data_IF_659337381124
#
_entry.id   IF_659337381124
#
_cell.length_a   1.000
_cell.length_b   1.000
_cell.length_c   1.000
_cell.angle_alpha   90.00
_cell.angle_beta   90.00
_cell.angle_gamma   90.00
#
_symmetry.space_group_name_H-M   'P 1'
#
loop_
_entity.id
_entity.type
_entity.pdbx_description
1 polymer ?
#
# COMPACT_ATOMS: atom_id res chain seq x y z
N UNK A 1 6.46 32.48 -15.26
CA UNK A 1 7.71 31.89 -14.56
C UNK A 1 7.60 32.00 -13.29
N UNK A 2 7.59 30.53 -11.85
CA UNK A 2 7.88 30.65 -10.79
C UNK A 2 8.59 31.53 -10.50
N UNK A 3 7.91 32.24 -9.32
CA UNK A 3 8.66 33.51 -8.43
C UNK A 3 8.79 32.71 -7.05
N UNK A 4 9.98 32.44 -6.47
CA UNK A 4 10.53 31.77 -4.96
C UNK A 4 11.95 31.52 -5.18
N UNK A 5 12.89 31.78 -3.94
CA UNK A 5 13.71 30.84 -3.62
C UNK A 5 14.04 29.37 -3.04
N UNK A 6 14.56 28.69 -4.07
CA UNK A 6 14.90 27.48 -3.54
C UNK A 6 15.53 27.72 -2.17
N UNK A 7 15.20 26.49 -1.16
CA UNK A 7 15.61 26.39 -0.05
C UNK A 7 15.40 24.98 0.52
N UNK A 8 16.66 24.73 1.08
CA UNK A 8 16.92 23.03 1.90
C UNK A 8 15.47 22.74 2.66
N UNK A 9 14.82 20.97 1.90
CA UNK A 9 14.33 20.90 3.46
C UNK A 9 14.68 20.65 4.62
N UNK A 10 13.47 20.66 5.08
CA UNK A 10 13.86 20.72 7.04
C UNK A 10 13.09 19.05 7.44
N UNK A 11 12.68 18.47 6.77
CA UNK A 11 11.50 17.47 6.99
C UNK A 11 12.56 16.16 6.77
N UNK A 12 12.24 14.99 7.20
CA UNK A 12 13.07 13.67 6.70
C UNK A 12 12.39 13.41 5.64
N UNK A 13 13.31 12.42 4.86
CA UNK A 13 13.13 12.59 3.57
C UNK A 13 12.16 11.03 3.62
N UNK A 14 11.01 11.94 2.38
CA UNK A 14 10.20 10.11 2.71
C UNK A 14 10.74 9.55 1.63
N UNK A 15 10.62 8.02 2.01
CA UNK A 15 11.34 7.13 1.16
C UNK A 15 10.94 5.25 0.85
N UNK A 16 11.26 4.95 0.28
CA UNK A 16 10.59 3.57 -0.01
C UNK A 16 11.45 2.83 1.01
N UNK A 17 10.83 2.73 2.24
CA UNK A 17 11.51 1.57 3.65
C UNK A 17 11.63 0.33 3.61
N UNK A 18 10.54 -0.23 3.38
CA UNK A 18 10.42 -1.73 3.31
C UNK A 18 9.54 -2.22 2.09
N UNK A 19 9.76 -3.50 1.90
CA UNK A 19 8.79 -4.17 0.82
C UNK A 19 7.98 -5.41 1.50
N UNK A 20 6.78 -5.61 1.38
CA UNK A 20 6.03 -6.10 1.50
C UNK A 20 5.61 -7.16 0.75
N UNK A 21 5.67 -8.75 1.12
CA UNK A 21 5.40 -9.72 0.26
C UNK A 21 3.85 -9.86 0.12
N UNK A 22 3.16 -10.51 -0.90
CA UNK A 22 1.72 -10.41 -1.00
C UNK A 22 1.74 -12.41 -0.14
N UNK A 23 0.61 -12.46 1.42
CA UNK A 23 0.56 -13.20 2.23
C UNK A 23 -0.56 -14.63 1.07
N UNK A 24 -1.19 -14.07 0.86
CA UNK A 24 -2.01 -14.91 0.08
C UNK A 24 -3.17 -14.22 -1.09
N UNK A 25 -4.15 -14.76 -1.88
CA UNK A 25 -5.31 -14.19 -2.86
C UNK A 25 -6.47 -15.15 -1.72
N UNK A 26 -7.22 -13.86 -2.07
CA UNK A 26 -8.34 -14.26 -1.27
C UNK A 26 -9.64 -14.23 -2.56
N UNK A 27 -10.12 -15.21 -3.00
CA UNK A 27 -11.66 -14.94 -3.26
C UNK A 27 -12.43 -15.13 -2.76
N UNK A 28 -13.31 -14.00 -2.81
CA UNK A 28 -14.04 -13.22 -2.03
C UNK A 28 -15.44 -14.22 -2.51
N UNK A 29 -16.72 -14.22 -1.68
CA UNK A 29 -17.65 -14.85 -1.90
C UNK A 29 -18.42 -14.03 -3.01
N UNK A 30 -18.70 -12.76 -3.50
CA UNK A 30 -19.35 -11.98 -4.71
C UNK A 30 -18.11 -12.40 -5.89
N UNK A 31 -16.99 -13.08 -5.59
CA UNK A 31 -16.66 -13.22 -6.67
C UNK A 31 -15.26 -12.37 -7.03
N UNK A 32 -14.42 -11.49 -6.13
CA UNK A 32 -13.61 -10.38 -5.99
C UNK A 32 -11.98 -11.56 -6.04
N UNK A 33 -10.81 -11.03 -6.79
CA UNK A 33 -9.83 -11.34 -6.40
C UNK A 33 -9.09 -10.20 -5.30
N UNK A 34 -8.51 -10.79 -4.48
CA UNK A 34 -8.03 -10.37 -3.33
C UNK A 34 -6.89 -10.06 -2.89
N UNK A 35 -5.60 -9.68 -2.61
CA UNK A 35 -4.53 -9.65 -2.19
C UNK A 35 -4.57 -9.45 -0.77
N UNK A 36 -4.05 -10.21 0.10
CA UNK A 36 -3.63 -9.42 1.33
C UNK A 36 -2.35 -9.77 1.70
N UNK A 37 -1.71 -8.52 1.74
CA UNK A 37 -0.54 -8.08 2.26
C UNK A 37 -0.02 -8.60 3.97
N UNK A 38 -1.18 -8.89 4.77
CA UNK A 38 -1.00 -9.37 6.08
C UNK A 38 -0.24 -8.13 7.34
N UNK A 39 -0.52 -7.05 6.43
CA UNK A 39 -0.09 -5.88 7.33
C UNK A 39 -1.15 -4.27 6.84
N UNK A 40 -1.61 -3.71 7.71
CA UNK A 40 -1.90 -2.57 7.17
C UNK A 40 -0.74 -1.35 6.74
N UNK A 41 -0.34 -0.78 5.86
CA UNK A 41 0.83 0.24 6.05
C UNK A 41 0.83 1.03 4.80
N UNK A 42 1.15 2.73 5.06
CA UNK A 42 0.95 3.39 3.94
C UNK A 42 2.16 3.54 2.93
N UNK A 43 1.68 2.98 1.50
CA UNK A 43 2.39 2.73 0.49
C UNK A 43 1.44 2.83 -0.87
N UNK A 44 2.16 1.75 -1.75
CA UNK A 44 1.80 1.01 -2.70
C UNK A 44 2.15 -0.35 -3.16
N UNK A 45 1.46 -0.34 -4.46
CA UNK A 45 1.71 -1.65 -4.82
C UNK A 45 2.74 -1.72 -6.07
N UNK A 46 4.09 -2.34 -6.44
CA UNK A 46 4.26 -2.65 -7.50
C UNK A 46 4.60 -4.27 -8.00
N UNK A 47 4.15 -4.02 -8.96
CA UNK A 47 4.05 -5.38 -9.89
C UNK A 47 4.29 -5.30 -11.04
N UNK A 48 4.99 -6.65 -11.57
CA UNK A 48 5.31 -7.16 -13.14
C UNK A 48 4.07 -7.22 -13.87
N UNK A 49 3.78 -6.48 -14.92
CA UNK A 49 2.64 -6.94 -15.28
C UNK A 49 3.36 -7.69 -17.39
N UNK A 50 2.77 -8.39 -17.59
CA UNK A 50 3.05 -9.33 -19.13
C UNK A 50 1.64 -9.04 -19.72
N UNK A 51 0.71 -8.49 -18.99
CA UNK A 51 -0.69 -8.15 -19.93
C UNK A 51 -0.40 -7.63 -21.44
N UNK A 52 -1.74 -8.19 -21.88
CA UNK A 52 -1.60 -7.93 -23.63
C UNK A 52 -2.07 -6.75 -23.55
N UNK A 53 -1.08 -5.54 -24.62
CA UNK A 53 -1.65 -4.29 -24.76
C UNK A 53 -3.08 -3.77 -25.19
N UNK A 54 -3.40 -2.71 -24.41
CA UNK A 54 -4.69 -2.38 -24.20
C UNK A 54 -5.50 -2.68 -23.01
N UNK A 55 -4.95 -4.07 -22.23
CA UNK A 55 -5.21 -4.34 -20.74
C UNK A 55 -5.63 -3.32 -19.65
N UNK A 56 -6.81 -3.25 -19.40
CA UNK A 56 -6.97 -2.52 -18.07
C UNK A 56 -6.73 -3.16 -16.98
N UNK A 57 -5.40 -2.91 -16.12
CA UNK A 57 -5.65 -2.80 -14.62
C UNK A 57 -6.07 -2.60 -14.01
N UNK A 58 -6.93 -2.40 -12.86
CA UNK A 58 -7.44 -1.77 -11.79
C UNK A 58 -7.28 -2.11 -9.98
N UNK A 59 -6.13 -1.37 -9.89
CA UNK A 59 -5.80 -2.05 -8.28
C UNK A 59 -6.54 -1.08 -7.12
N UNK A 60 -7.68 -1.56 -6.64
CA UNK A 60 -8.42 -0.90 -5.28
C UNK A 60 -8.04 -1.31 -4.31
N UNK A 61 -7.49 -0.35 -3.49
CA UNK A 61 -7.35 -0.32 -2.38
C UNK A 61 -8.36 -0.28 -1.10
N UNK A 62 -7.78 -1.16 0.27
CA UNK A 62 -8.81 -1.43 1.36
C UNK A 62 -7.95 -1.59 2.38
N UNK A 63 -8.34 -1.42 3.61
CA UNK A 63 -7.80 -1.58 5.51
C UNK A 63 -8.49 -2.82 5.51
N UNK A 64 -9.75 -3.30 5.16
CA UNK A 64 -10.27 -4.41 6.14
C UNK A 64 -11.05 -4.98 4.94
N UNK A 65 -12.03 -5.96 5.22
CA UNK A 65 -13.06 -6.98 4.42
C UNK A 65 -14.01 -6.78 5.92
N UNK A 66 -15.30 -6.73 4.86
CA UNK A 66 -16.58 -6.75 5.61
C UNK A 66 -17.57 -7.95 4.91
N UNK A 67 -17.65 -8.66 5.59
CA UNK A 67 -18.55 -9.73 5.44
C UNK A 67 -17.74 -11.24 4.16
N UNK A 68 -16.16 -11.33 4.31
CA UNK A 68 -15.39 -11.50 3.67
C UNK A 68 -15.39 -11.34 2.34
N UNK A 69 -15.78 -10.08 1.73
CA UNK A 69 -15.68 -9.06 0.86
C UNK A 69 -14.71 -7.90 0.77
N UNK A 70 -13.99 -7.40 -0.28
CA UNK A 70 -13.14 -6.36 -0.30
C UNK A 70 -14.27 -5.19 0.22
N UNK A 71 -13.53 -4.00 1.12
CA UNK A 71 -14.25 -3.15 1.54
C UNK A 71 -13.49 -1.87 1.61
N UNK A 72 -14.35 -0.66 1.15
CA UNK A 72 -13.17 0.25 0.98
C UNK A 72 -13.78 1.89 1.26
N UNK A 73 -15.18 1.63 1.73
CA UNK A 73 -16.02 2.55 1.77
C UNK A 73 -15.96 3.84 2.82
N UNK A 74 -14.91 2.85 3.85
CA UNK A 74 -14.55 4.10 4.98
C UNK A 74 -13.08 4.98 4.38
N UNK A 75 -13.14 4.69 3.29
CA UNK A 75 -12.12 5.91 3.00
C UNK A 75 -13.23 7.33 2.21
N UNK A 76 -14.24 7.39 2.21
CA UNK A 76 -15.32 8.38 1.88
C UNK A 76 -15.07 8.66 0.48
N UNK A 77 -14.81 10.17 0.56
CA UNK A 77 -14.26 10.28 -1.03
C UNK A 77 -13.01 10.12 -1.51
N UNK A 78 -12.20 9.17 -1.07
CA UNK A 78 -10.96 8.92 -1.15
C UNK A 78 -11.10 8.27 -2.52
N UNK A 79 -10.19 8.60 -3.59
CA UNK A 79 -10.07 7.57 -4.59
C UNK A 79 -8.91 6.51 -4.49
N UNK A 80 -9.27 5.40 -3.30
CA UNK A 80 -7.96 4.96 -3.56
C UNK A 80 -7.95 3.34 -4.38
N UNK A 81 -7.24 4.25 -5.59
CA UNK A 81 -7.66 3.63 -6.80
C UNK A 81 -6.37 3.58 -7.43
N UNK A 82 -5.16 2.80 -8.25
CA UNK A 82 -4.66 3.10 -9.23
C UNK A 82 -5.00 2.10 -10.62
N UNK A 83 -4.93 3.22 -11.82
CA UNK A 83 -5.01 2.16 -12.98
C UNK A 83 -4.13 2.17 -14.03
N UNK A 84 -4.04 1.04 -14.34
CA UNK A 84 -3.05 1.13 -15.36
C UNK A 84 -3.49 0.23 -16.65
N UNK A 85 -2.56 0.93 -17.86
CA UNK A 85 -3.24 0.08 -18.92
C UNK A 85 -2.01 -0.40 -19.84
N UNK A 86 -1.65 -1.85 -20.21
CA UNK A 86 -0.65 -1.90 -20.74
C UNK A 86 -0.38 -1.85 -22.12
N UNK A 87 0.66 -2.03 -21.89
CA UNK A 87 1.22 -1.12 -23.30
C UNK A 87 1.81 -2.65 -24.22
N UNK A 88 1.95 -4.08 -23.61
CA UNK A 88 1.82 -5.33 -24.06
C UNK A 88 3.26 -5.50 -24.20
N UNK A 89 4.13 -4.72 -23.12
CA UNK A 89 5.55 -5.24 -23.04
C UNK A 89 5.63 -5.83 -21.45
N UNK A 90 6.20 -6.85 -21.40
CA UNK A 90 6.66 -7.18 -19.55
C UNK A 90 7.48 -5.88 -18.95
N UNK A 91 7.01 -5.66 -17.70
CA UNK A 91 7.52 -4.37 -16.96
C UNK A 91 7.42 -4.57 -15.85
N UNK A 92 7.89 -3.61 -15.01
CA UNK A 92 7.52 -3.56 -13.29
C UNK A 92 7.16 -1.96 -13.67
N UNK A 93 5.27 -2.35 -12.92
CA UNK A 93 4.34 -0.91 -13.17
C UNK A 93 4.28 -0.63 -11.59
N UNK A 94 4.76 0.80 -10.84
CA UNK A 94 4.45 1.44 -9.66
C UNK A 94 3.58 2.59 -10.25
N UNK A 95 2.84 3.34 -9.57
CA UNK A 95 2.40 4.63 -9.22
C UNK A 95 3.87 5.32 -8.74
N UNK A 96 3.03 6.68 -9.25
CA UNK A 96 4.49 7.83 -8.91
C UNK A 96 3.60 9.14 -8.50
N UNK A 97 4.64 9.24 -7.42
CA UNK A 97 3.86 10.56 -6.70
C UNK A 97 2.64 10.67 -5.90
N UNK A 98 2.19 9.26 -5.31
CA UNK A 98 1.42 9.06 -4.75
C UNK A 98 1.45 7.75 -3.96
N UNK A 99 0.86 8.04 -2.94
CA UNK A 99 0.58 6.62 -2.04
C UNK A 99 -1.10 6.33 -1.36
N UNK A 100 -0.95 4.83 -1.17
CA UNK A 100 -2.71 4.75 -0.43
C UNK A 100 -2.45 4.16 1.24
N UNK A 101 -3.27 4.00 2.29
CA UNK A 101 -3.03 3.22 3.10
C UNK A 101 -3.77 2.30 2.60
N UNK A 102 -3.61 0.48 3.39
CA UNK A 102 -4.04 -0.55 2.70
C UNK A 102 -2.98 -1.36 3.41
N UNK A 103 -4.74 -2.46 3.94
CA UNK A 103 -3.78 -3.79 3.61
C UNK A 103 -4.18 -5.06 2.43
N UNK A 104 -5.65 -4.65 2.12
CA UNK A 104 -5.86 -5.55 1.07
C UNK A 104 -6.09 -4.49 -0.03
N UNK A 105 -6.12 -5.70 -1.33
CA UNK A 105 -5.73 -4.78 -2.50
C UNK A 105 -7.00 -5.87 -3.71
N UNK A 106 -8.13 -5.53 -4.09
CA UNK A 106 -8.41 -5.69 -4.74
C UNK A 106 -8.11 -5.44 -6.69
N UNK A 107 -8.01 -6.52 -6.79
CA UNK A 107 -6.95 -6.77 -8.34
C UNK A 107 -8.19 -7.09 -9.28
N UNK A 108 -8.50 -6.67 -10.49
CA UNK A 108 -9.54 -6.32 -11.40
C UNK A 108 -8.84 -6.20 -12.92
N UNK A 109 -9.36 -6.83 -14.02
CA UNK A 109 -8.78 -6.78 -15.80
C UNK A 109 -7.13 -7.60 -15.82
N UNK A 110 -6.95 -8.44 -14.03
CA UNK A 110 -5.96 -9.37 -14.70
C UNK A 110 -6.41 -10.34 -15.42
N UNK A 111 -5.34 -10.87 -16.43
CA UNK A 111 -5.95 -12.07 -17.53
C UNK A 111 -5.16 -12.91 -17.39
N UNK A 112 -5.50 -14.01 -17.32
CA UNK A 112 -4.51 -15.43 -16.52
C UNK A 112 -4.76 -15.91 -15.25
N UNK A 113 -3.45 -16.49 -14.86
CA UNK A 113 -3.25 -16.84 -13.69
C UNK A 113 -2.50 -15.22 -12.77
N UNK A 114 -2.58 -15.08 -11.81
CA UNK A 114 -1.97 -14.51 -10.89
C UNK A 114 -0.94 -14.96 -9.96
N UNK A 115 0.02 -14.39 -9.93
CA UNK A 115 1.14 -14.90 -9.10
C UNK A 115 1.13 -13.95 -8.05
N UNK A 116 1.73 -14.44 -6.84
CA UNK A 116 1.65 -13.68 -5.64
C UNK A 116 3.15 -13.02 -5.86
N UNK A 117 4.46 -13.49 -6.08
CA UNK A 117 5.34 -13.17 -6.63
C UNK A 117 5.48 -11.68 -7.22
N UNK A 118 4.85 -11.89 -8.34
CA UNK A 118 4.40 -10.70 -9.37
C UNK A 118 4.13 -8.79 -8.64
N UNK A 119 3.70 -9.32 -7.35
CA UNK A 119 3.08 -8.11 -6.61
C UNK A 119 3.57 -8.02 -5.35
N UNK A 120 4.41 -6.50 -4.89
CA UNK A 120 5.36 -6.32 -3.73
C UNK A 120 4.47 -5.15 -3.30
N UNK A 121 4.20 -5.24 -2.02
CA UNK A 121 3.57 -3.44 -1.43
C UNK A 121 5.00 -3.24 -0.94
N UNK A 122 4.85 -1.96 -0.99
CA UNK A 122 6.56 -0.95 -0.91
C UNK A 122 5.78 -0.04 0.36
N UNK A 123 5.98 0.16 1.57
CA UNK A 123 5.87 0.93 2.29
C UNK A 123 6.43 2.14 2.38
N UNK A 124 6.04 3.21 2.65
CA UNK A 124 6.90 4.66 2.20
C UNK A 124 6.38 5.26 3.71
N UNK A 125 7.29 5.78 3.91
CA UNK A 125 7.52 6.90 5.33
C UNK A 125 8.73 7.33 5.42
N UNK A 126 9.00 9.10 6.67
CA UNK A 126 9.74 9.39 6.59
C UNK A 126 11.05 8.51 7.31
N UNK A 127 12.53 8.86 6.65
CA UNK A 127 13.63 7.68 7.05
C UNK A 127 13.63 8.51 8.61
N UNK A 128 12.89 7.50 9.44
CA UNK A 128 13.08 7.93 10.74
C UNK A 128 13.94 6.57 11.78
N UNK A 129 14.91 7.16 12.58
CA UNK A 129 15.60 6.14 13.10
C UNK A 129 14.86 5.15 14.22
N UNK A 130 15.15 3.67 14.45
CA UNK A 130 14.57 3.15 15.62
C UNK A 130 15.19 3.18 16.30
N UNK A 131 14.85 3.52 17.67
CA UNK A 131 15.85 3.87 18.56
C UNK A 131 15.81 3.18 19.70
N UNK A 132 14.08 2.07 19.95
CA UNK A 132 14.07 1.61 20.83
C UNK A 132 13.63 0.15 20.62
N UNK A 133 13.93 -0.95 21.29
CA UNK A 133 12.66 -2.31 21.39
C UNK A 133 12.00 -2.39 22.34
N UNK A 134 10.62 -3.29 22.18
CA UNK A 134 10.41 -3.74 23.51
C UNK A 134 9.85 -5.46 23.07
N UNK A 135 10.51 -6.45 23.63
CA UNK A 135 10.35 -7.70 23.79
C UNK A 135 10.12 -8.00 25.02
N UNK A 136 8.61 -8.89 25.14
CA UNK A 136 8.15 -9.34 26.42
C UNK A 136 7.72 -11.11 26.38
N UNK A 137 7.49 -11.51 27.18
CA UNK A 137 7.27 -12.86 27.09
C UNK A 137 5.72 -13.26 27.13
N UNK A 138 4.96 -11.86 26.64
CA UNK A 138 3.63 -11.56 26.40
C UNK A 138 3.53 -11.46 25.14
N UNK A 139 3.24 -12.70 24.32
CA UNK A 139 3.17 -12.30 23.12
C UNK A 139 1.67 -11.20 22.42
N UNK A 140 0.86 -11.00 23.04
CA UNK A 140 -0.87 -9.43 22.83
C UNK A 140 0.38 -8.22 23.05
N UNK A 141 1.22 -8.14 24.10
CA UNK A 141 1.98 -7.26 24.68
C UNK A 141 3.20 -6.71 23.25
N UNK A 142 3.57 -7.74 22.65
CA UNK A 142 4.56 -7.69 21.61
C UNK A 142 3.63 -7.23 20.36
N UNK A 143 2.50 -7.77 20.07
CA UNK A 143 1.83 -7.55 18.87
C UNK A 143 1.34 -5.82 19.05
N UNK A 144 0.74 -5.28 20.29
CA UNK A 144 0.51 -4.65 20.46
C UNK A 144 1.15 -2.92 19.91
N UNK A 145 2.96 -3.47 20.65
CA UNK A 145 3.58 -2.63 20.74
C UNK A 145 4.07 -2.82 18.53
N UNK A 146 4.26 -3.83 18.06
CA UNK A 146 4.50 -3.91 16.57
C UNK A 146 3.05 -3.08 15.91
N UNK A 147 2.01 -3.06 16.43
CA UNK A 147 0.82 -2.25 15.34
C UNK A 147 1.65 -0.95 16.23
N UNK A 148 1.46 -0.61 17.47
CA UNK A 148 2.04 1.47 17.35
C UNK A 148 3.17 1.85 16.91
N UNK A 149 4.30 0.43 16.30
CA UNK A 149 4.87 1.41 15.22
C UNK A 149 4.77 0.67 14.01
N UNK A 150 3.46 0.22 13.51
CA UNK A 150 3.57 0.31 12.43
C UNK A 150 2.88 1.19 11.69
N UNK A 151 1.94 1.50 12.94
CA UNK A 151 0.76 3.17 13.00
C UNK A 151 1.26 4.60 12.93
N UNK A 152 3.12 4.65 13.93
CA UNK A 152 3.82 5.39 13.87
C UNK A 152 4.39 5.91 12.40
N UNK A 153 4.92 4.34 11.40
CA UNK A 153 5.30 4.75 10.26
C UNK A 153 4.19 5.14 9.34
N UNK A 154 3.38 4.52 9.34
CA UNK A 154 2.00 4.73 7.85
C UNK A 154 1.90 6.32 8.55
N UNK A 155 1.46 6.99 9.66
CA UNK A 155 1.25 8.26 10.17
C UNK A 155 2.46 8.99 9.93
N UNK A 156 3.58 8.67 9.13
CA UNK A 156 5.02 9.86 9.15
C UNK A 156 5.40 9.76 7.63
N UNK A 157 4.68 10.16 7.10
CA UNK A 157 4.60 10.23 5.49
C UNK A 157 5.04 12.21 5.37
N UNK A 158 6.23 12.82 5.74
CA UNK A 158 6.94 13.85 5.47
C UNK A 158 5.95 14.69 7.53
N UNK A 159 4.92 14.76 7.11
CA UNK A 159 4.38 15.13 8.20
C UNK A 159 3.40 14.04 8.92
N UNK A 160 2.76 14.32 10.67
CA UNK A 160 2.49 13.21 10.85
C UNK A 160 0.71 13.60 10.59
N UNK A 161 0.07 12.76 10.05
CA UNK A 161 -0.98 12.36 9.28
C UNK A 161 -1.89 11.62 10.69
N UNK A 162 -3.28 12.18 10.35
CA UNK A 162 -4.19 11.57 11.19
C UNK A 162 -4.63 10.00 10.72
N UNK A 163 -4.41 9.84 9.48
CA UNK A 163 -5.20 8.24 9.01
C UNK A 163 -4.26 8.39 7.40
N UNK A 164 -3.70 7.13 7.32
CA UNK A 164 -3.05 6.58 6.50
C UNK A 164 -3.73 6.57 4.92
N UNK A 165 -5.18 6.45 5.09
CA UNK A 165 -5.85 6.00 3.74
C UNK A 165 -6.60 7.25 3.13
N UNK A 166 -6.93 8.36 4.12
CA UNK A 166 -6.69 9.71 3.29
C UNK A 166 -6.86 10.79 3.47
N UNK A 167 -5.25 10.98 3.75
CA UNK A 167 -4.26 11.61 3.61
C UNK A 167 -4.72 13.18 4.13
N UNK A 168 -5.16 12.45 5.81
CA UNK A 168 -5.67 13.89 6.36
C UNK A 168 -4.86 14.05 7.32
#
# INVERSE_FOLDING_TARGET
>A
QAEGTLVERYSLPVQEMEKLSVKEVIHTPIGETVLDFGQNFAGYVSFVSNQPKGTKIVLDFGEILQNDNFYNENYRSAKAQFVYISDGTERVVKPQFTYYGFRYVRVSGWQGELKLEDFTGIAVYSKMETTGKIETGHDGVNQLFSNAMWGQKSNSVDFPTDCPQRDE
#
